data_IF_238133684337
#
_entry.id   IF_238133684337
#
_cell.length_a   1.000
_cell.length_b   1.000
_cell.length_c   1.000
_cell.angle_alpha   90.00
_cell.angle_beta   90.00
_cell.angle_gamma   90.00
#
_symmetry.space_group_name_H-M   'P 1'
#
loop_
_entity.id
_entity.type
_entity.pdbx_description
1 polymer ?
#
# COMPACT_ATOMS: atom_id res chain seq x y z
N UNK A 1 -10.80 14.82 8.12
CA UNK A 1 -10.29 13.20 7.94
C UNK A 1 -11.09 12.24 8.12
N UNK A 2 -11.51 11.78 7.34
CA UNK A 2 -12.67 10.39 7.21
C UNK A 2 -11.97 9.04 6.02
N UNK A 3 -12.22 8.40 6.84
CA UNK A 3 -12.05 6.83 6.61
C UNK A 3 -12.28 6.56 5.15
N UNK A 4 -11.43 6.26 4.12
CA UNK A 4 -12.14 5.94 2.93
C UNK A 4 -12.98 4.48 2.91
N UNK A 5 -14.12 4.18 2.37
CA UNK A 5 -15.49 3.54 2.59
C UNK A 5 -14.31 2.11 1.78
N UNK A 6 -14.95 1.12 1.92
CA UNK A 6 -14.41 -0.26 1.11
C UNK A 6 -14.56 -0.05 -0.07
N UNK A 7 -15.47 0.38 -0.76
CA UNK A 7 -15.64 0.37 -2.47
C UNK A 7 -14.97 1.35 -3.10
N UNK A 8 -14.56 2.37 -2.65
CA UNK A 8 -13.46 3.02 -2.67
C UNK A 8 -11.84 2.39 -2.77
N UNK A 9 -11.80 2.05 -1.69
CA UNK A 9 -10.72 1.07 -1.56
C UNK A 9 -10.36 0.11 -2.75
N UNK A 10 -11.49 -0.36 -2.96
CA UNK A 10 -11.79 -1.10 -4.08
C UNK A 10 -11.10 -0.79 -5.47
N UNK A 11 -11.48 -0.02 -5.43
CA UNK A 11 -11.17 0.93 -7.11
C UNK A 11 -9.67 1.61 -6.80
N UNK A 12 -9.00 2.02 -5.79
CA UNK A 12 -7.96 2.10 -5.38
C UNK A 12 -6.55 1.75 -5.61
N UNK A 13 -6.75 0.39 -4.80
CA UNK A 13 -5.62 -0.21 -4.43
C UNK A 13 -5.35 -1.47 -5.88
N UNK A 14 -6.79 -1.83 -6.58
CA UNK A 14 -6.06 -2.97 -7.07
C UNK A 14 -5.13 -2.49 -8.42
N UNK A 15 -4.21 -2.98 -9.04
CA UNK A 15 -3.47 -2.88 -10.22
C UNK A 15 -2.78 -1.29 -10.15
N UNK A 16 -2.62 -0.46 -9.04
CA UNK A 16 -2.04 0.33 -9.23
C UNK A 16 -0.42 0.49 -8.54
N UNK A 17 0.14 1.19 -8.22
CA UNK A 17 1.63 1.38 -7.71
C UNK A 17 0.62 3.23 -6.84
N UNK A 18 0.95 2.98 -5.34
CA UNK A 18 1.15 3.99 -4.36
C UNK A 18 2.39 4.35 -3.99
N UNK A 19 2.74 5.75 -4.12
CA UNK A 19 3.61 6.30 -3.95
C UNK A 19 3.56 7.25 -2.94
N UNK A 20 4.22 6.39 -1.00
CA UNK A 20 4.31 6.66 -0.10
C UNK A 20 5.42 7.56 0.21
N UNK A 21 5.37 8.80 1.03
CA UNK A 21 6.55 9.70 1.78
C UNK A 21 6.97 8.59 3.37
N UNK A 22 8.16 8.46 2.78
CA UNK A 22 8.94 7.42 3.80
C UNK A 22 10.34 8.15 4.58
N UNK A 23 10.61 8.94 5.69
CA UNK A 23 11.90 9.20 5.77
C UNK A 23 12.21 10.31 4.74
N UNK A 24 11.50 11.43 4.70
CA UNK A 24 11.66 12.54 3.50
C UNK A 24 11.56 11.68 1.63
N UNK A 25 12.01 10.53 1.33
CA UNK A 25 11.52 9.81 0.31
C UNK A 25 10.60 9.10 -0.13
N UNK A 26 10.81 8.47 -1.83
CA UNK A 26 9.81 8.22 -2.09
C UNK A 26 9.81 6.66 -1.81
N UNK A 27 8.78 5.64 -1.09
CA UNK A 27 8.86 3.95 -1.02
C UNK A 27 7.36 3.96 -2.17
N UNK A 28 7.32 2.80 -2.22
CA UNK A 28 6.46 2.08 -3.56
C UNK A 28 5.73 1.31 -2.97
N UNK A 29 4.21 1.30 -3.70
CA UNK A 29 3.85 -0.50 -2.93
C UNK A 29 2.53 -0.69 -4.44
N UNK A 30 2.87 -1.48 -4.90
CA UNK A 30 2.03 -2.53 -5.95
C UNK A 30 1.18 -3.10 -5.34
N UNK A 31 0.55 -3.21 -5.80
CA UNK A 31 -0.88 -4.15 -5.44
C UNK A 31 -1.10 -4.92 -6.97
N UNK A 32 -1.30 -5.96 -7.28
CA UNK A 32 -1.70 -6.53 -8.19
C UNK A 32 -3.23 -6.90 -7.69
N UNK A 33 -4.08 -7.35 -8.80
CA UNK A 33 -5.12 -7.03 -8.71
C UNK A 33 -5.90 -8.29 -7.75
N UNK A 34 -5.55 -9.15 -7.56
CA UNK A 34 -5.95 -10.01 -6.67
C UNK A 34 -4.40 -10.58 -6.10
N UNK A 35 -4.10 -10.84 -4.74
CA UNK A 35 -3.59 -11.75 -4.16
C UNK A 35 -1.96 -11.02 -3.82
N UNK A 36 -1.41 -10.85 -5.02
CA UNK A 36 0.04 -10.52 -4.60
C UNK A 36 0.23 -9.00 -4.59
N UNK A 37 1.10 -8.74 -3.69
CA UNK A 37 1.61 -7.07 -3.74
C UNK A 37 3.19 -7.40 -3.69
N UNK A 38 3.90 -6.20 -3.80
CA UNK A 38 5.18 -5.51 -4.03
C UNK A 38 5.70 -4.45 -3.89
N UNK A 39 6.49 -4.41 -2.81
CA UNK A 39 7.18 -2.96 -2.30
C UNK A 39 8.15 -3.02 -2.57
N UNK A 40 8.62 -1.70 -2.62
CA UNK A 40 10.45 -1.04 -2.58
C UNK A 40 10.43 0.52 -1.35
N UNK A 41 11.26 -0.04 -0.83
CA UNK A 41 11.67 1.00 0.12
C UNK A 41 12.36 2.29 0.15
N UNK A 42 12.41 3.04 0.95
CA UNK A 42 13.27 4.27 0.49
C UNK A 42 14.52 4.24 0.57
N UNK A 43 15.04 3.06 1.26
CA UNK A 43 16.21 2.37 1.56
C UNK A 43 16.87 1.41 0.11
N UNK A 44 15.69 1.43 -0.90
CA UNK A 44 16.34 0.40 -2.13
C UNK A 44 15.60 -1.06 -1.87
N UNK A 45 15.08 -1.23 -0.36
CA UNK A 45 15.12 -3.05 -0.15
C UNK A 45 13.87 -3.28 -0.71
N UNK A 46 13.62 -4.17 -1.26
CA UNK A 46 12.73 -4.48 -2.07
C UNK A 46 12.01 -5.60 -1.25
N UNK A 47 10.28 -6.15 -1.30
CA UNK A 47 9.55 -6.88 -0.62
C UNK A 47 8.62 -7.06 -1.86
N UNK A 48 8.06 -8.46 -1.27
CA UNK A 48 6.92 -9.28 -1.70
C UNK A 48 6.06 -9.85 -1.13
N UNK A 49 4.85 -9.85 -1.07
CA UNK A 49 4.12 -10.34 -0.27
C UNK A 49 2.22 -10.83 -0.97
N UNK A 50 1.59 -11.04 0.30
CA UNK A 50 -0.08 -11.41 -0.49
C UNK A 50 -0.70 -10.14 0.27
N UNK A 51 -1.66 -9.70 -0.78
CA UNK A 51 -2.74 -9.03 0.19
C UNK A 51 -4.22 -9.52 0.08
N UNK A 52 -5.07 -8.85 0.81
CA UNK A 52 -6.36 -8.65 0.68
C UNK A 52 -6.91 -7.68 1.24
N UNK A 53 -8.47 -7.37 0.38
CA UNK A 53 -9.24 -6.72 1.22
C UNK A 53 -9.53 -7.00 2.62
N UNK A 54 -10.17 -6.34 3.41
CA UNK A 54 -11.23 -6.02 4.27
C UNK A 54 -12.37 -5.35 4.37
N UNK A 55 -13.37 -5.48 5.76
CA UNK A 55 -14.97 -5.08 5.45
C UNK A 55 -14.24 -2.70 5.56
N UNK A 56 -12.83 -3.05 6.74
CA UNK A 56 -12.69 -1.95 7.01
C UNK A 56 -10.81 -1.47 6.69
N UNK A 57 -10.48 -1.70 5.61
CA UNK A 57 -9.28 -1.58 4.74
C UNK A 57 -8.84 -2.79 4.15
N UNK A 58 -7.70 -3.48 4.36
CA UNK A 58 -6.76 -4.05 3.80
C UNK A 58 -6.04 -5.04 4.25
N UNK A 59 -5.70 -6.19 4.37
CA UNK A 59 -4.35 -6.56 4.70
C UNK A 59 -3.41 -7.17 4.21
N UNK A 60 -1.84 -6.44 3.97
CA UNK A 60 -0.80 -7.54 3.32
C UNK A 60 0.24 -8.23 4.57
N UNK A 61 0.63 -9.06 4.19
CA UNK A 61 1.81 -10.08 4.96
C UNK A 61 2.88 -10.15 4.29
N UNK A 62 3.57 -10.05 4.71
CA UNK A 62 5.22 -9.82 3.62
C UNK A 62 5.89 -11.24 3.74
N UNK A 63 7.01 -11.45 3.08
CA UNK A 63 7.88 -12.33 3.04
C UNK A 63 9.12 -12.17 4.20
N UNK A 64 8.66 -11.29 4.66
CA UNK A 64 9.59 -10.85 5.98
C UNK A 64 9.46 -11.31 7.10
N UNK A 65 8.08 -11.58 6.80
CA UNK A 65 6.91 -12.49 8.38
C UNK A 65 6.34 -11.23 8.88
N UNK A 66 6.38 -9.84 8.57
CA UNK A 66 6.01 -8.94 8.74
C UNK A 66 4.28 -8.51 8.07
N UNK A 67 3.25 -8.50 9.09
CA UNK A 67 1.68 -8.32 8.96
C UNK A 67 1.63 -6.39 8.78
N UNK A 68 0.78 -6.09 7.98
CA UNK A 68 0.30 -5.00 8.04
C UNK A 68 -1.19 -4.72 7.86
N UNK A 69 -2.31 -4.48 8.79
CA UNK A 69 -3.57 -3.59 8.24
C UNK A 69 -3.88 -2.47 8.48
N UNK A 70 -4.30 -2.07 6.97
CA UNK A 70 -4.22 -0.84 6.66
C UNK A 70 -5.63 -0.46 6.52
N UNK A 71 -5.71 1.08 6.39
CA UNK A 71 -6.48 1.85 5.72
C UNK A 71 -6.02 3.30 5.29
N UNK A 72 -6.79 3.87 4.17
CA UNK A 72 -6.88 5.05 4.10
C UNK A 72 -7.89 6.32 4.47
N UNK A 73 -7.34 7.13 5.15
CA UNK A 73 -7.89 8.51 5.94
C UNK A 73 -7.82 9.55 4.66
N UNK A 74 -9.15 10.18 4.34
CA UNK A 74 -9.07 11.55 3.56
C UNK A 74 -8.63 12.79 4.53
N UNK A 75 -7.96 13.67 3.49
CA UNK A 75 -8.41 15.26 4.17
C UNK A 75 -8.42 16.39 3.25
N UNK A 76 -8.47 17.03 3.03
CA UNK A 76 -8.43 18.03 1.84
C UNK A 76 -7.03 18.60 1.54
N UNK A 77 -6.48 17.78 0.14
CA UNK A 77 -4.88 17.89 -0.26
C UNK A 77 -4.33 16.87 0.24
N UNK A 78 -4.65 15.33 1.10
CA UNK A 78 -3.77 14.56 1.52
C UNK A 78 -4.75 13.47 1.74
N UNK A 79 -3.92 11.79 1.46
CA UNK A 79 -4.71 10.82 1.70
C UNK A 79 -3.60 10.32 2.67
N UNK A 80 -3.72 9.42 3.69
CA UNK A 80 -2.66 8.90 4.52
C UNK A 80 -2.86 7.43 4.42
N UNK A 81 -2.08 6.98 4.50
CA UNK A 81 -2.20 5.29 4.56
C UNK A 81 -2.42 5.39 6.24
N UNK A 82 -3.00 4.46 7.13
CA UNK A 82 -3.22 4.16 8.09
C UNK A 82 -3.09 2.66 8.96
N UNK A 83 -1.86 2.22 9.82
CA UNK A 83 -2.14 1.15 9.95
C UNK A 83 -2.60 1.06 11.51
N UNK A 84 -3.66 -0.18 11.52
CA UNK A 84 -4.83 0.01 12.13
C UNK A 84 -4.56 -1.04 13.41
N UNK A 85 -3.26 -1.38 14.17
CA UNK A 85 -2.49 -2.36 14.44
C UNK A 85 -1.83 -1.64 15.50
N UNK A 86 -1.13 -0.60 15.19
CA UNK A 86 -0.18 0.32 15.44
C UNK A 86 -0.20 1.80 15.21
N UNK A 87 0.16 2.74 15.66
CA UNK A 87 0.51 4.25 15.45
C UNK A 87 0.94 4.83 14.24
N UNK A 88 1.77 3.34 12.95
CA UNK A 88 1.84 4.11 12.01
C UNK A 88 1.20 4.84 10.98
N UNK A 89 1.64 5.95 10.53
CA UNK A 89 1.03 6.52 8.85
C UNK A 89 2.28 6.92 8.37
N UNK A 90 1.60 6.98 6.87
CA UNK A 90 2.39 7.09 5.63
C UNK A 90 1.80 8.50 4.88
N UNK A 91 2.19 9.60 4.16
CA UNK A 91 1.50 9.88 3.53
C UNK A 91 1.70 9.76 1.79
N UNK A 92 0.40 9.63 1.50
CA UNK A 92 0.26 9.16 -0.29
C UNK A 92 0.70 10.44 -1.16
N UNK A 93 1.35 10.54 -1.52
CA UNK A 93 2.14 11.68 -2.65
C UNK A 93 1.85 11.76 -4.26
N UNK A 94 1.32 10.03 -4.35
CA UNK A 94 1.00 10.07 -5.62
C UNK A 94 0.31 8.73 -5.64
N UNK A 95 -0.13 8.83 -6.86
CA UNK A 95 -0.86 7.03 -7.42
C UNK A 95 -0.37 6.68 -8.74
N UNK A 96 0.44 6.10 -9.54
CA UNK A 96 0.76 5.56 -10.88
C UNK A 96 -0.05 3.96 -11.01
N UNK A 97 -0.35 4.02 -12.41
CA UNK A 97 -1.00 3.37 -13.18
C UNK A 97 -0.26 1.84 -13.41
N UNK A 98 -0.50 0.66 -12.98
CA UNK A 98 0.12 -0.48 -13.16
C UNK A 98 1.49 -0.78 -12.28
N UNK A 99 2.52 -1.66 -12.61
CA UNK A 99 3.27 -1.94 -12.22
C UNK A 99 4.86 -0.68 -12.51
N UNK A 100 4.54 0.27 -11.95
CA UNK A 100 5.17 1.35 -12.57
C UNK A 100 7.04 1.12 -11.84
N UNK A 101 6.94 0.40 -11.00
CA UNK A 101 8.37 0.27 -11.24
C UNK A 101 9.45 -1.03 -11.33
N UNK A 102 8.77 -1.98 -11.95
CA UNK A 102 8.63 -3.03 -12.61
C UNK A 102 9.31 -3.64 -11.72
N UNK A 103 8.68 -3.55 -10.27
CA UNK A 103 9.12 -4.72 -9.24
C UNK A 103 8.52 -6.31 -9.72
N UNK A 104 9.75 -7.05 -9.12
CA UNK A 104 9.21 -8.36 -9.20
C UNK A 104 8.35 -9.19 -8.83
N UNK A 105 7.42 -10.27 -9.66
CA UNK A 105 6.72 -10.79 -9.01
C UNK A 105 7.49 -12.03 -8.09
N UNK A 106 6.52 -12.31 -7.19
CA UNK A 106 6.42 -13.30 -5.99
C UNK A 106 7.52 -14.36 -7.12
N UNK A 107 8.52 -15.24 -6.24
CA UNK A 107 9.10 -16.65 -6.97
C UNK A 107 8.09 -17.30 -6.10
N UNK A 108 7.81 -18.15 -6.77
CA UNK A 108 6.50 -18.98 -6.01
C UNK A 108 7.26 -20.02 -5.54
#
# INVERSE_FOLDING_TARGET
>A
MAALQKETLAMLIPGMTHVLERNGKEAYVYFESEGAAHMLLDDGEARSGRWRMLDDGYVADWDTGATGRWTLDHEPGSVTYINRDNAVRFRMIGVLFGNAKKLPPQQA
#
